data_IF_949677818161
#
_entry.id   IF_949677818161
#
_cell.length_a   1.000
_cell.length_b   1.000
_cell.length_c   1.000
_cell.angle_alpha   90.00
_cell.angle_beta   90.00
_cell.angle_gamma   90.00
#
_symmetry.space_group_name_H-M   'P 1'
#
loop_
_entity.id
_entity.type
_entity.pdbx_description
1 polymer ?
#
# COMPACT_ATOMS: atom_id res chain seq x y z
N UNK A 1 -0.99 32.18 3.98
CA UNK A 1 -1.48 31.48 3.03
C UNK A 1 -2.14 30.54 3.08
N UNK A 2 -2.87 30.04 3.26
CA UNK A 2 -3.60 28.68 3.43
C UNK A 2 -3.02 27.20 3.14
N UNK A 3 -2.07 26.55 3.89
CA UNK A 3 -1.86 25.28 3.75
C UNK A 3 -2.50 24.46 2.73
N UNK A 4 -3.41 24.20 2.95
CA UNK A 4 -4.38 23.34 2.01
C UNK A 4 -5.45 24.30 1.15
N UNK A 5 -5.74 23.71 -0.05
CA UNK A 5 -7.27 23.79 -1.04
C UNK A 5 -8.14 24.04 0.42
N UNK A 6 -8.89 24.78 -0.08
CA UNK A 6 -9.95 25.36 1.02
C UNK A 6 -10.77 23.98 0.64
N UNK A 7 -12.08 23.34 1.39
CA UNK A 7 -13.03 22.55 1.22
C UNK A 7 -13.95 22.25 0.07
N UNK A 8 -14.20 23.47 0.15
CA UNK A 8 -15.33 24.19 -1.18
C UNK A 8 -14.82 24.80 -2.13
N UNK A 9 -13.35 24.32 -2.57
CA UNK A 9 -12.78 25.16 -3.95
C UNK A 9 -12.88 24.06 -4.85
N UNK A 10 -13.67 24.62 -6.08
CA UNK A 10 -14.14 23.71 -7.31
C UNK A 10 -13.02 23.79 -8.30
N UNK A 11 -12.55 22.60 -8.75
CA UNK A 11 -11.95 22.73 -9.84
C UNK A 11 -12.34 22.70 -11.12
N UNK A 12 -13.98 21.81 -11.25
CA UNK A 12 -14.46 22.02 -12.10
C UNK A 12 -15.74 22.60 -12.29
N UNK A 13 -16.17 23.00 -13.51
CA UNK A 13 -17.98 23.30 -13.25
C UNK A 13 -18.57 21.84 -13.49
N UNK A 14 -19.13 21.22 -12.74
CA UNK A 14 -20.29 20.42 -14.15
C UNK A 14 -21.22 20.73 -14.96
N UNK A 15 -21.18 21.06 -15.92
CA UNK A 15 -22.46 20.93 -16.91
C UNK A 15 -23.86 21.25 -16.14
N UNK A 16 -24.45 22.20 -15.79
CA UNK A 16 -25.38 22.80 -15.32
C UNK A 16 -25.28 22.84 -13.74
N UNK A 17 -24.68 22.36 -12.86
CA UNK A 17 -24.65 22.70 -11.74
C UNK A 17 -23.40 23.58 -11.26
N UNK A 18 -23.57 24.69 -10.47
CA UNK A 18 -22.54 24.82 -9.72
C UNK A 18 -22.08 23.29 -8.58
N UNK A 19 -20.46 23.68 -8.49
CA UNK A 19 -20.40 22.59 -7.56
C UNK A 19 -20.91 22.98 -6.21
N UNK A 20 -20.89 23.59 -5.81
CA UNK A 20 -22.04 23.81 -4.20
C UNK A 20 -23.15 22.69 -4.32
N UNK A 21 -24.10 23.53 -5.62
CA UNK A 21 -25.59 22.76 -5.62
C UNK A 21 -24.92 21.70 -5.71
N UNK A 22 -23.97 20.85 -6.79
CA UNK A 22 -23.50 19.21 -6.91
C UNK A 22 -23.78 18.74 -5.61
N UNK A 23 -23.00 19.24 -4.72
CA UNK A 23 -22.84 18.46 -3.30
C UNK A 23 -23.56 18.82 -2.35
N UNK A 24 -24.47 19.77 -2.20
CA UNK A 24 -25.63 19.60 -1.82
C UNK A 24 -26.82 19.03 -1.89
N UNK A 25 -26.83 19.14 -3.79
CA UNK A 25 -27.67 17.73 -4.20
C UNK A 25 -27.31 16.90 -3.89
N UNK A 26 -26.36 15.62 -4.01
CA UNK A 26 -25.87 14.77 -3.65
C UNK A 26 -25.82 14.65 -1.47
N UNK A 27 -25.50 15.37 -0.95
CA UNK A 27 -26.33 15.56 0.28
C UNK A 27 -27.31 15.07 0.59
N UNK A 28 -28.38 16.14 -0.01
CA UNK A 28 -29.81 15.90 -0.08
C UNK A 28 -30.37 14.13 -0.74
N UNK A 29 -29.84 13.87 -1.56
CA UNK A 29 -30.31 12.31 -2.05
C UNK A 29 -29.67 11.35 -1.62
N UNK A 30 -28.48 11.65 -0.91
CA UNK A 30 -27.78 10.47 -0.10
C UNK A 30 -28.62 10.09 0.95
N UNK A 31 -29.30 8.43 1.32
CA UNK A 31 -29.55 8.27 2.64
C UNK A 31 -28.95 8.83 3.94
N UNK A 32 -29.30 9.09 4.57
CA UNK A 32 -29.20 9.11 5.97
C UNK A 32 -27.95 8.36 6.83
N UNK A 33 -28.30 6.75 6.54
CA UNK A 33 -27.27 5.40 6.89
C UNK A 33 -26.37 5.43 5.95
N UNK A 34 -26.46 6.01 4.89
CA UNK A 34 -25.51 5.32 3.78
C UNK A 34 -23.59 5.51 4.48
N UNK A 35 -23.08 4.48 4.24
CA UNK A 35 -21.75 4.67 4.77
C UNK A 35 -20.92 5.60 4.01
N UNK A 36 -20.74 5.67 2.94
CA UNK A 36 -19.75 7.96 3.34
C UNK A 36 -19.88 8.23 4.40
N UNK A 37 -21.50 8.72 4.69
CA UNK A 37 -21.91 9.64 5.95
C UNK A 37 -21.02 9.64 7.19
N UNK A 38 -21.10 8.37 7.68
CA UNK A 38 -20.06 7.69 8.77
C UNK A 38 -18.78 7.81 8.82
N UNK A 39 -18.18 7.52 7.46
CA UNK A 39 -16.29 7.94 7.44
C UNK A 39 -16.47 8.55 7.25
N UNK A 40 -16.93 10.03 6.31
CA UNK A 40 -16.76 11.33 6.56
C UNK A 40 -17.39 11.91 7.69
N UNK A 41 -18.07 11.27 9.22
CA UNK A 41 -18.46 11.72 10.27
C UNK A 41 -17.14 11.22 11.14
N UNK A 42 -16.62 10.10 10.77
CA UNK A 42 -15.62 9.17 11.92
C UNK A 42 -14.31 9.97 11.47
N UNK A 43 -13.80 10.38 9.90
CA UNK A 43 -12.72 10.86 9.60
C UNK A 43 -12.40 12.35 10.17
N UNK A 44 -13.35 13.14 10.03
CA UNK A 44 -13.72 14.69 10.36
C UNK A 44 -13.37 14.93 12.16
N UNK A 45 -13.57 13.35 12.52
CA UNK A 45 -13.84 13.72 14.00
C UNK A 45 -11.84 13.30 14.73
N UNK A 46 -11.24 12.52 13.49
CA UNK A 46 -10.01 12.37 13.80
C UNK A 46 -8.96 13.30 13.74
N UNK A 47 -7.85 13.35 14.96
CA UNK A 47 -6.98 14.09 15.32
C UNK A 47 -5.98 14.04 14.01
N UNK A 48 -5.90 14.88 12.60
CA UNK A 48 -4.96 15.05 11.75
C UNK A 48 -3.84 15.66 11.76
N UNK A 49 -3.91 16.26 12.86
CA UNK A 49 -2.08 17.43 13.14
C UNK A 49 -0.99 16.73 12.75
N UNK A 50 -0.68 15.39 13.02
CA UNK A 50 0.71 14.58 12.88
C UNK A 50 1.01 14.71 11.37
N UNK A 51 -0.56 14.33 10.64
CA UNK A 51 0.00 14.65 8.97
C UNK A 51 0.28 15.83 8.75
N UNK A 52 -0.76 16.75 8.84
CA UNK A 52 -0.97 18.17 8.41
C UNK A 52 0.50 18.98 8.89
N UNK A 53 1.04 18.57 9.75
CA UNK A 53 2.28 18.62 10.02
C UNK A 53 3.73 18.60 9.50
N UNK A 54 3.76 17.76 8.57
CA UNK A 54 4.51 16.83 7.19
C UNK A 54 4.25 18.21 6.36
N UNK A 55 3.08 18.75 6.13
CA UNK A 55 3.00 19.53 5.09
C UNK A 55 3.87 21.38 5.11
N UNK A 56 4.29 21.87 4.17
CA UNK A 56 4.91 23.09 4.10
C UNK A 56 3.65 24.69 3.95
N UNK A 57 3.63 25.41 4.33
CA UNK A 57 3.20 26.33 3.60
C UNK A 57 3.65 26.96 2.24
N UNK A 58 5.19 26.54 2.07
CA UNK A 58 5.50 26.75 0.72
C UNK A 58 4.95 25.92 -0.70
N UNK A 59 5.20 26.37 -1.29
CA UNK A 59 4.76 25.70 -3.17
C UNK A 59 3.59 25.59 -3.15
N UNK A 60 2.79 24.67 -4.18
CA UNK A 60 1.28 24.44 -4.23
C UNK A 60 0.18 23.68 -3.01
N UNK A 61 -0.50 24.56 -2.87
CA UNK A 61 -1.59 24.04 -1.93
C UNK A 61 -1.99 22.21 -2.09
N UNK A 62 -1.69 21.71 -0.66
CA UNK A 62 -2.01 20.26 -1.29
C UNK A 62 -3.84 20.04 -0.63
N UNK A 63 -4.29 18.60 -0.95
CA UNK A 63 -5.57 18.41 -0.59
C UNK A 63 -5.36 18.23 1.07
N UNK A 64 -6.42 18.84 1.61
CA UNK A 64 -6.41 18.73 3.60
C UNK A 64 -6.34 16.78 3.50
N UNK A 65 -5.40 16.44 4.25
CA UNK A 65 -5.36 15.00 4.39
C UNK A 65 -6.87 14.09 5.01
N UNK A 66 -7.98 14.84 5.85
CA UNK A 66 -9.23 14.64 5.90
C UNK A 66 -10.15 14.01 4.71
N UNK A 67 -9.94 14.73 3.11
CA UNK A 67 -10.39 14.29 1.89
C UNK A 67 -9.87 12.87 1.34
N UNK A 68 -8.53 13.30 1.55
CA UNK A 68 -7.40 12.05 0.82
C UNK A 68 -8.02 10.17 2.01
N UNK A 69 -8.15 10.56 3.42
CA UNK A 69 -8.42 9.60 4.45
C UNK A 69 -9.74 9.12 4.45
N UNK A 70 -10.91 10.22 3.56
CA UNK A 70 -12.13 9.71 3.34
C UNK A 70 -12.36 8.73 2.19
N UNK A 71 -11.67 9.25 1.31
CA UNK A 71 -11.13 8.38 -0.08
C UNK A 71 -10.60 7.23 0.61
N UNK A 72 -10.07 6.94 1.02
CA UNK A 72 -8.92 5.82 1.12
C UNK A 72 -9.80 4.77 2.01
N UNK A 73 -10.85 5.25 2.96
CA UNK A 73 -11.40 4.61 4.05
C UNK A 73 -12.31 3.95 3.78
N UNK A 74 -13.57 4.70 2.57
CA UNK A 74 -14.66 4.65 2.21
C UNK A 74 -14.17 3.45 0.76
N UNK A 75 -13.24 3.65 -0.16
CA UNK A 75 -12.64 2.87 -0.77
C UNK A 75 -12.11 1.64 -0.31
N UNK A 76 -11.96 1.51 0.47
CA UNK A 76 -11.62 0.10 1.25
C UNK A 76 -12.82 -0.57 2.30
N UNK A 77 -13.55 -0.20 2.31
CA UNK A 77 -15.42 -0.55 2.88
C UNK A 77 -15.83 -0.85 2.01
N UNK A 78 -15.41 -0.47 0.30
CA UNK A 78 -16.32 -0.54 -0.73
C UNK A 78 -15.41 -1.71 -1.40
N UNK A 79 -14.49 -2.32 -1.89
CA UNK A 79 -13.65 -2.87 -1.82
C UNK A 79 -12.36 -2.04 -3.42
N UNK A 80 -12.36 -1.17 -2.89
CA UNK A 80 -11.78 -0.27 -4.24
C UNK A 80 -10.39 0.21 -3.55
N UNK A 81 -9.07 -0.47 -3.96
CA UNK A 81 -7.84 -0.81 -2.77
C UNK A 81 -7.39 -0.08 -4.05
N UNK A 82 -7.18 -0.21 -5.43
CA UNK A 82 -6.15 0.62 -6.11
C UNK A 82 -6.14 1.97 -6.10
N UNK A 83 -4.78 3.03 -5.75
CA UNK A 83 -4.86 4.10 -5.91
C UNK A 83 -5.56 4.84 -7.25
N UNK A 84 -5.05 3.92 -8.66
CA UNK A 84 -5.50 4.20 -9.94
C UNK A 84 -6.88 4.32 -10.06
N UNK A 85 -7.94 3.39 -9.69
CA UNK A 85 -8.93 2.93 -9.67
C UNK A 85 -9.77 3.96 -8.55
N UNK A 86 -9.01 4.46 -7.55
CA UNK A 86 -9.72 5.66 -6.61
C UNK A 86 -9.53 6.70 -7.30
N UNK A 87 -8.77 7.28 -7.82
CA UNK A 87 -7.82 8.35 -8.68
C UNK A 87 -9.57 8.83 -9.45
N UNK A 88 -9.87 7.24 -10.53
CA UNK A 88 -10.78 7.20 -11.99
C UNK A 88 -12.11 7.58 -11.19
N UNK A 89 -12.58 7.20 -9.44
CA UNK A 89 -13.70 7.31 -8.65
C UNK A 89 -13.86 8.43 -8.46
N UNK A 90 -12.77 9.33 -7.91
CA UNK A 90 -12.70 10.76 -7.71
C UNK A 90 -12.95 11.57 -9.14
N UNK A 91 -13.19 10.84 -10.41
CA UNK A 91 -13.36 11.52 -11.64
C UNK A 91 -15.13 11.57 -11.68
N UNK A 92 -15.51 10.27 -11.91
CA UNK A 92 -16.06 9.99 -12.47
C UNK A 92 -17.78 9.18 -10.92
N UNK A 93 -17.54 8.77 -10.09
CA UNK A 93 -17.97 8.47 -8.79
C UNK A 93 -18.63 9.33 -8.01
N UNK A 94 -20.22 10.00 -7.87
CA UNK A 94 -20.68 10.51 -7.06
C UNK A 94 -20.67 10.70 -5.69
N UNK A 95 -20.26 9.74 -5.12
CA UNK A 95 -20.15 9.28 -3.57
C UNK A 95 -18.29 10.11 -3.11
N UNK A 96 -17.59 9.40 -4.47
CA UNK A 96 -15.78 10.07 -4.28
C UNK A 96 -15.96 11.31 -4.63
N UNK A 97 -16.66 11.94 -5.40
CA UNK A 97 -16.54 13.18 -5.96
C UNK A 97 -16.80 14.06 -5.17
N UNK A 98 -18.18 13.61 -3.88
CA UNK A 98 -19.29 14.01 -2.96
C UNK A 98 -18.07 14.39 -1.91
N UNK A 99 -17.16 12.99 -1.14
CA UNK A 99 -15.84 12.45 -0.38
C UNK A 99 -14.69 13.97 -0.89
N UNK A 100 -14.39 13.63 -1.93
CA UNK A 100 -13.08 14.31 -2.26
C UNK A 100 -13.50 15.99 -2.48
N UNK A 101 -14.99 16.45 -2.48
CA UNK A 101 -15.43 18.06 -2.51
C UNK A 101 -15.14 18.70 -3.82
N UNK A 102 -15.39 17.62 -5.42
CA UNK A 102 -15.07 17.65 -6.28
C UNK A 102 -13.35 18.06 -6.85
N UNK A 103 -12.85 17.49 -5.43
CA UNK A 103 -11.14 17.88 -6.17
C UNK A 103 -11.20 16.16 -7.07
N UNK A 104 -9.80 16.19 -7.47
CA UNK A 104 -9.57 15.29 -8.66
C UNK A 104 -8.22 15.19 -8.65
N UNK A 105 -7.68 14.07 -7.21
CA UNK A 105 -6.65 13.98 -6.93
C UNK A 105 -5.94 12.49 -8.62
N UNK A 106 -4.43 13.23 -8.43
CA UNK A 106 -4.20 11.87 -9.36
C UNK A 106 -3.96 10.85 -8.69
N UNK A 107 -3.51 9.54 -9.13
CA UNK A 107 -2.87 8.04 -8.32
C UNK A 107 -1.60 7.98 -7.45
N UNK A 108 -0.85 8.76 -8.02
CA UNK A 108 0.34 9.32 -7.36
C UNK A 108 0.22 9.99 -6.11
N UNK A 109 -0.61 10.55 -5.97
CA UNK A 109 -1.09 11.73 -4.81
C UNK A 109 -1.68 10.83 -3.91
N UNK A 110 -2.59 9.94 -4.04
CA UNK A 110 -3.24 9.23 -3.04
C UNK A 110 -2.04 7.69 -2.79
N UNK A 111 -1.45 7.43 -3.47
CA UNK A 111 -0.46 6.25 -3.23
C UNK A 111 0.43 7.18 -2.46
N UNK A 112 1.26 8.21 -2.67
CA UNK A 112 2.30 8.95 -1.89
C UNK A 112 1.82 9.13 -0.54
N UNK A 113 0.28 9.74 -0.63
CA UNK A 113 -0.07 10.07 0.38
C UNK A 113 -0.34 8.59 1.93
N UNK A 114 -0.51 7.58 1.16
CA UNK A 114 -0.94 6.17 2.00
C UNK A 114 0.27 6.22 2.51
N UNK A 115 1.23 5.68 1.00
CA UNK A 115 2.91 5.06 1.86
C UNK A 115 3.57 6.38 2.98
N UNK A 116 3.39 7.61 2.93
CA UNK A 116 3.76 8.04 3.55
C UNK A 116 3.25 8.71 5.09
N UNK A 117 1.85 8.03 5.59
CA UNK A 117 1.18 7.86 6.74
C UNK A 117 0.56 6.21 6.96
N UNK A 118 1.68 5.91 6.59
CA UNK A 118 0.86 4.00 6.84
C UNK A 118 0.89 4.04 8.50
N UNK A 119 2.04 4.55 9.43
CA UNK A 119 1.62 4.64 10.57
C UNK A 119 0.44 5.43 11.11
N UNK A 120 0.38 6.55 10.92
CA UNK A 120 -1.21 7.86 11.31
C UNK A 120 -2.10 6.81 10.51
N UNK A 121 -2.28 6.10 9.85
CA UNK A 121 -3.53 5.28 9.32
C UNK A 121 -3.97 4.29 10.18
N UNK A 122 -2.79 3.37 10.65
CA UNK A 122 -2.98 2.24 11.24
C UNK A 122 -3.41 2.94 13.06
N UNK A 123 -2.93 4.20 13.36
CA UNK A 123 -3.10 5.01 14.39
C UNK A 123 -4.88 4.96 14.24
N UNK A 124 -5.03 5.45 13.23
CA UNK A 124 -6.45 6.37 13.23
C UNK A 124 -7.50 5.20 12.96
N UNK A 125 -6.95 2.89 12.43
CA UNK A 125 -7.82 2.13 12.82
C UNK A 125 -8.60 1.95 14.52
N UNK A 126 -7.34 2.50 14.56
CA UNK A 126 -7.31 2.08 16.51
C UNK A 126 -8.54 2.94 17.16
N UNK A 127 -8.14 4.30 16.79
CA UNK A 127 -9.13 5.54 17.37
C UNK A 127 -10.06 5.08 16.67
N UNK A 128 -10.70 5.05 15.62
CA UNK A 128 -12.20 4.37 15.41
C UNK A 128 -12.89 3.00 15.61
N UNK A 129 -11.85 2.30 16.38
CA UNK A 129 -12.29 0.90 17.32
C UNK A 129 -12.83 1.73 18.38
N UNK A 130 -11.55 2.71 19.37
CA UNK A 130 -12.05 3.18 20.38
C UNK A 130 -13.72 3.99 19.96
N UNK A 131 -13.93 4.79 19.32
CA UNK A 131 -15.36 5.48 18.96
C UNK A 131 -16.73 5.11 18.54
N UNK A 132 -16.24 3.08 17.91
CA UNK A 132 -17.41 2.80 18.05
C UNK A 132 -17.42 1.93 19.83
N UNK A 133 -16.53 1.56 20.18
CA UNK A 133 -16.56 1.04 21.42
C UNK A 133 -17.11 1.97 22.41
N UNK A 134 -16.71 3.56 22.37
CA UNK A 134 -17.53 4.33 23.49
C UNK A 134 -18.49 5.03 22.93
N UNK A 135 -19.75 4.29 21.09
CA UNK A 135 -20.63 4.50 21.00
C UNK A 135 -21.55 3.06 21.55
N UNK A 136 -21.27 1.94 21.95
CA UNK A 136 -21.47 1.02 22.72
C UNK A 136 -21.97 0.34 20.67
N UNK A 137 -21.13 0.43 20.22
CA UNK A 137 -21.16 -0.46 19.26
C UNK A 137 -20.84 -1.64 19.38
N UNK A 138 -19.52 -1.92 19.82
CA UNK A 138 -18.38 -2.79 20.45
C UNK A 138 -18.77 -3.00 21.67
N UNK A 139 -19.05 -4.49 22.34
CA UNK A 139 -18.44 -5.08 23.75
C UNK A 139 -17.80 -6.44 23.37
N UNK A 140 -16.57 -6.30 24.03
CA UNK A 140 -15.67 -6.87 24.09
C UNK A 140 -16.27 -8.15 24.84
N UNK A 141 -16.97 -9.24 23.97
CA UNK A 141 -17.91 -10.24 24.78
C UNK A 141 -16.81 -11.71 24.31
N UNK A 142 -17.36 -11.83 22.92
CA UNK A 142 -16.91 -13.07 22.39
C UNK A 142 -15.69 -12.40 20.88
N UNK A 143 -14.97 -12.97 20.98
CA UNK A 143 -14.03 -12.52 19.75
C UNK A 143 -13.86 -13.72 19.36
N UNK A 144 -14.55 -13.90 17.69
CA UNK A 144 -13.62 -14.94 16.39
C UNK A 144 -12.62 -14.01 15.79
N UNK A 145 -11.86 -15.06 15.85
CA UNK A 145 -10.06 -15.08 15.29
C UNK A 145 -10.61 -15.68 13.79
N UNK A 146 -9.95 -15.10 12.54
CA UNK A 146 -10.10 -16.16 11.00
C UNK A 146 -8.77 -15.57 10.77
N UNK A 147 -8.39 -16.70 9.78
CA UNK A 147 -7.11 -16.14 8.81
C UNK A 147 -7.47 -16.57 7.88
N UNK A 148 -6.98 -15.33 6.91
CA UNK A 148 -6.89 -15.38 5.29
C UNK A 148 -5.30 -15.34 4.81
N UNK A 149 -5.22 -16.09 3.80
CA UNK A 149 -4.10 -16.14 3.05
C UNK A 149 -4.12 -15.17 1.94
N UNK A 150 -3.55 -14.36 2.01
CA UNK A 150 -3.44 -13.05 0.94
C UNK A 150 -2.09 -13.45 -0.28
N UNK A 151 -2.14 -12.98 -1.74
CA UNK A 151 -1.35 -13.87 -2.36
C UNK A 151 -0.13 -12.56 -2.43
N UNK A 152 0.96 -12.51 -2.15
CA UNK A 152 1.88 -11.57 -2.60
C UNK A 152 2.54 -11.08 -3.77
N UNK A 153 2.68 -9.98 -3.84
CA UNK A 153 2.85 -9.06 -5.46
C UNK A 153 4.04 -9.53 -6.02
N UNK A 154 4.36 -11.10 -5.97
CA UNK A 154 5.36 -11.56 -6.20
C UNK A 154 5.01 -13.08 -7.09
N UNK A 155 6.07 -13.09 -8.30
CA UNK A 155 6.29 -14.34 -9.71
C UNK A 155 6.70 -15.48 -8.71
N UNK A 156 6.29 -16.62 -8.47
CA UNK A 156 6.63 -17.86 -8.07
C UNK A 156 7.84 -18.32 -9.33
N UNK A 157 7.97 -17.83 -10.44
CA UNK A 157 9.06 -18.05 -11.20
C UNK A 157 10.45 -17.44 -10.13
N UNK A 158 10.30 -16.40 -9.60
CA UNK A 158 11.39 -15.56 -8.85
C UNK A 158 11.86 -15.85 -7.03
N UNK A 159 11.44 -17.53 -7.31
CA UNK A 159 11.26 -17.73 -5.59
C UNK A 159 12.22 -19.13 -6.09
N UNK A 160 13.09 -19.11 -5.19
CA UNK A 160 14.71 -20.29 -5.59
C UNK A 160 14.88 -20.60 -4.29
N UNK A 161 15.34 -21.42 -4.05
CA UNK A 161 16.23 -21.82 -2.69
C UNK A 161 17.93 -21.39 -2.82
N UNK A 162 18.96 -21.41 -2.16
CA UNK A 162 20.39 -21.32 -2.40
C UNK A 162 20.71 -21.55 -3.17
N UNK A 163 20.88 -22.88 -3.55
CA UNK A 163 21.88 -23.32 -4.59
C UNK A 163 21.16 -22.90 -6.37
N UNK A 164 19.61 -22.62 -6.22
CA UNK A 164 19.06 -21.65 -7.62
C UNK A 164 19.52 -20.27 -6.97
N UNK A 165 19.77 -19.56 -6.53
CA UNK A 165 20.06 -18.24 -6.24
C UNK A 165 21.84 -18.46 -6.89
N UNK A 166 22.73 -19.24 -6.04
CA UNK A 166 23.73 -19.13 -6.05
C UNK A 166 24.43 -19.44 -7.94
N UNK A 167 23.79 -20.41 -8.28
CA UNK A 167 23.27 -20.41 -10.07
C UNK A 167 23.13 -19.57 -10.90
N UNK A 168 21.86 -18.44 -10.42
CA UNK A 168 21.82 -17.30 -11.04
C UNK A 168 22.72 -16.16 -10.86
N UNK A 169 23.53 -15.76 -9.69
CA UNK A 169 24.64 -15.07 -9.81
C UNK A 169 25.65 -15.56 -10.48
N UNK A 170 25.78 -16.40 -10.77
CA UNK A 170 26.71 -16.99 -11.49
C UNK A 170 26.59 -16.83 -12.92
N UNK A 171 25.50 -16.58 -13.26
CA UNK A 171 24.75 -16.84 -14.87
C UNK A 171 25.11 -15.02 -15.60
N UNK A 172 24.80 -14.24 -13.98
CA UNK A 172 24.40 -13.21 -14.27
C UNK A 172 25.59 -12.17 -14.12
N UNK A 173 26.76 -12.96 -13.07
CA UNK A 173 28.19 -12.64 -13.28
C UNK A 173 29.09 -12.48 -14.83
N UNK A 174 28.76 -13.78 -15.20
CA UNK A 174 29.29 -14.42 -16.68
C UNK A 174 28.54 -12.98 -17.95
N UNK A 175 26.91 -13.06 -17.37
CA UNK A 175 26.46 -11.93 -18.15
C UNK A 175 27.27 -10.46 -18.28
N UNK A 176 27.66 -10.18 -17.11
CA UNK A 176 28.45 -9.02 -16.95
C UNK A 176 29.41 -8.98 -17.33
N UNK A 177 30.24 -9.73 -17.29
CA UNK A 177 31.40 -10.07 -17.62
C UNK A 177 31.43 -9.70 -20.03
N UNK A 178 30.69 -10.29 -20.34
CA UNK A 178 30.29 -10.34 -21.21
C UNK A 178 29.82 -9.21 -22.41
N UNK A 179 29.18 -8.29 -21.03
CA UNK A 179 28.64 -6.85 -21.30
C UNK A 179 29.77 -5.90 -21.78
N UNK A 180 31.14 -5.93 -20.46
CA UNK A 180 32.23 -5.25 -20.20
C UNK A 180 33.08 -5.44 -21.18
N UNK A 181 33.25 -7.02 -21.77
CA UNK A 181 33.98 -7.27 -22.88
C UNK A 181 33.65 -6.49 -24.19
N UNK A 182 32.22 -6.73 -24.48
CA UNK A 182 31.46 -5.95 -25.41
C UNK A 182 32.16 -4.24 -25.78
N UNK A 183 31.63 -4.07 -24.39
CA UNK A 183 32.31 -2.43 -23.98
C UNK A 183 33.28 -2.50 -24.77
N UNK A 184 34.53 -3.40 -24.07
CA UNK A 184 36.12 -2.94 -24.56
C UNK A 184 36.61 -2.94 -25.78
N UNK A 185 35.53 -3.60 -27.15
CA UNK A 185 35.46 -4.09 -28.21
C UNK A 185 35.32 -3.02 -28.79
N UNK A 186 34.02 -2.52 -28.27
CA UNK A 186 33.45 -1.09 -29.19
C UNK A 186 34.38 0.24 -28.84
N UNK A 187 34.94 0.33 -27.33
CA UNK A 187 36.38 1.50 -27.45
C UNK A 187 37.09 1.28 -27.89
N UNK A 188 37.67 -0.31 -28.32
CA UNK A 188 38.89 -0.22 -29.08
C UNK A 188 38.84 0.12 -30.67
N UNK A 189 38.07 0.04 -31.24
CA UNK A 189 37.19 0.00 -32.57
C UNK A 189 36.60 1.92 -32.92
N UNK A 190 36.42 2.53 -31.79
CA UNK A 190 36.37 4.10 -32.00
C UNK A 190 37.41 4.88 -31.95
N UNK A 191 38.39 4.84 -32.99
CA UNK A 191 39.68 6.00 -33.09
C UNK A 191 39.16 6.88 -33.90
N UNK A 192 38.45 8.06 -32.89
CA UNK A 192 38.71 9.56 -32.94
C UNK A 192 37.10 10.02 -33.85
N UNK A 193 36.40 9.53 -33.22
CA UNK A 193 35.12 10.84 -33.62
C UNK A 193 33.99 10.68 -32.19
N UNK A 194 34.33 11.68 -31.13
CA UNK A 194 33.28 12.36 -30.87
C UNK A 194 31.68 12.17 -31.37
N UNK A 195 30.88 10.98 -31.04
CA UNK A 195 29.38 11.28 -30.99
C UNK A 195 28.95 9.86 -30.22
N UNK A 196 28.27 10.47 -29.25
CA UNK A 196 27.77 9.53 -27.91
C UNK A 196 26.84 8.27 -29.21
N UNK A 197 27.63 7.21 -28.89
CA UNK A 197 26.59 5.78 -30.25
C UNK A 197 25.15 5.67 -29.59
N UNK A 198 24.66 5.61 -29.62
CA UNK A 198 23.52 4.80 -29.19
C UNK A 198 23.52 3.60 -28.49
N UNK A 199 24.58 2.75 -29.13
CA UNK A 199 25.08 1.42 -28.90
C UNK A 199 25.54 1.38 -27.18
N UNK A 200 26.11 2.29 -27.16
CA UNK A 200 26.98 2.85 -25.83
C UNK A 200 25.96 2.75 -24.64
N UNK A 201 24.86 3.97 -25.17
CA UNK A 201 23.37 3.95 -24.17
C UNK A 201 22.74 2.60 -23.95
N UNK A 202 22.82 1.59 -24.57
CA UNK A 202 21.74 0.45 -24.44
C UNK A 202 22.46 -0.45 -23.81
N UNK A 203 24.06 -0.59 -24.08
CA UNK A 203 25.25 -1.19 -23.01
C UNK A 203 25.33 -0.53 -21.62
N UNK A 204 25.30 0.83 -21.21
CA UNK A 204 25.29 0.75 -20.06
C UNK A 204 23.97 0.67 -19.24
N UNK A 205 22.74 0.88 -19.91
CA UNK A 205 21.52 0.27 -19.55
C UNK A 205 21.70 -1.12 -18.72
N UNK A 206 21.78 -2.08 -19.89
CA UNK A 206 22.29 -3.52 -19.76
C UNK A 206 22.91 -4.01 -18.36
N UNK A 207 24.03 -3.45 -18.07
CA UNK A 207 25.04 -3.55 -17.24
C UNK A 207 24.44 -2.59 -16.00
N UNK A 208 23.70 -1.83 -15.81
CA UNK A 208 23.25 -1.07 -14.77
C UNK A 208 21.82 -2.42 -14.06
N UNK A 209 21.17 -2.79 -15.19
CA UNK A 209 20.13 -3.09 -15.04
C UNK A 209 20.38 -4.98 -14.57
N UNK A 210 21.44 -5.27 -15.03
CA UNK A 210 22.33 -6.66 -14.61
C UNK A 210 22.86 -6.73 -13.03
N UNK A 211 23.80 -5.62 -12.95
CA UNK A 211 24.62 -5.27 -11.99
C UNK A 211 23.14 -4.80 -10.78
N UNK A 212 22.06 -4.36 -10.64
CA UNK A 212 21.43 -4.38 -9.53
C UNK A 212 20.11 -5.09 -9.26
N UNK A 213 20.34 -6.53 -10.38
CA UNK A 213 19.77 -7.33 -10.38
C UNK A 213 20.77 -8.55 -9.14
N UNK A 214 22.10 -8.38 -10.16
CA UNK A 214 23.03 -9.11 -9.10
C UNK A 214 23.17 -8.74 -6.91
N UNK A 215 23.05 -7.74 -6.28
CA UNK A 215 22.66 -6.63 -5.67
C UNK A 215 21.74 -7.52 -4.53
N UNK A 216 20.35 -7.47 -5.66
CA UNK A 216 19.26 -8.44 -4.90
C UNK A 216 19.03 -9.79 -4.85
N UNK A 217 20.12 -10.26 -5.88
CA UNK A 217 20.42 -11.43 -5.13
C UNK A 217 21.57 -12.01 -4.36
N UNK A 218 22.05 -10.92 -4.23
CA UNK A 218 23.37 -11.26 -2.87
C UNK A 218 22.46 -10.53 -1.83
N UNK A 219 21.40 -9.62 -1.63
CA UNK A 219 20.75 -9.28 -0.29
C UNK A 219 19.97 -10.61 -0.24
N UNK A 220 19.42 -11.51 -1.61
CA UNK A 220 18.67 -12.21 -0.78
C UNK A 220 19.32 -13.80 0.00
N UNK A 221 19.92 -13.93 -0.80
CA UNK A 221 21.17 -14.73 -0.01
C UNK A 221 21.93 -14.89 1.88
N UNK A 222 22.02 -13.48 1.62
CA UNK A 222 22.14 -12.67 3.05
C UNK A 222 20.82 -13.05 4.31
N UNK A 223 19.87 -12.46 3.83
CA UNK A 223 18.43 -12.73 4.25
C UNK A 223 18.40 -14.48 5.02
N UNK A 224 18.59 -15.36 3.18
CA UNK A 224 18.14 -16.31 3.66
C UNK A 224 19.30 -17.38 4.89
N UNK A 225 20.34 -16.86 4.62
CA UNK A 225 21.21 -17.25 5.54
C UNK A 225 21.08 -16.88 7.38
N UNK A 226 20.47 -15.59 7.23
CA UNK A 226 20.16 -14.45 8.76
C UNK A 226 18.80 -15.53 9.15
N UNK A 227 18.11 -15.62 8.34
CA UNK A 227 16.62 -16.21 9.14
C UNK A 227 16.69 -17.53 8.84
N UNK A 228 17.44 -18.25 8.39
CA UNK A 228 17.59 -19.71 8.12
C UNK A 228 16.51 -20.26 7.36
N UNK A 229 16.06 -19.85 6.00
CA UNK A 229 15.32 -19.96 5.28
C UNK A 229 15.41 -20.79 4.05
N UNK A 230 14.96 -21.26 3.59
CA UNK A 230 15.09 -22.25 2.52
C UNK A 230 14.91 -22.09 1.12
N UNK A 231 13.75 -20.91 0.86
CA UNK A 231 13.51 -20.30 0.17
C UNK A 231 13.01 -18.86 -0.51
N UNK A 232 13.75 -18.22 -0.61
CA UNK A 232 12.94 -16.98 -0.95
C UNK A 232 12.59 -16.04 -2.32
N UNK A 233 11.73 -15.19 -2.18
CA UNK A 233 11.24 -14.65 -3.96
C UNK A 233 11.85 -13.18 -3.55
N UNK A 234 12.80 -13.16 -4.67
CA UNK A 234 13.57 -11.67 -5.49
C UNK A 234 12.74 -10.69 -5.15
N UNK A 235 11.42 -10.50 -5.56
CA UNK A 235 10.42 -9.93 -5.34
C UNK A 235 9.81 -9.00 -4.22
N UNK A 236 9.79 -9.98 -3.50
CA UNK A 236 9.02 -9.72 -2.61
C UNK A 236 9.35 -10.52 -1.37
N UNK A 237 10.65 -10.07 -0.45
CA UNK A 237 11.72 -11.00 0.01
C UNK A 237 11.12 -11.47 1.94
N UNK A 238 10.18 -10.76 2.26
CA UNK A 238 9.36 -11.15 3.36
C UNK A 238 7.95 -12.01 3.17
N UNK A 239 7.63 -12.29 2.02
CA UNK A 239 6.58 -13.11 1.61
C UNK A 239 6.88 -14.21 1.85
N UNK A 240 6.47 -15.42 2.44
CA UNK A 240 6.69 -17.01 2.96
C UNK A 240 5.67 -18.02 1.99
N UNK A 241 6.32 -19.23 1.53
CA UNK A 241 5.21 -19.91 0.67
C UNK A 241 4.29 -20.57 1.81
N UNK A 242 3.23 -19.60 1.00
CA UNK A 242 1.84 -20.62 1.78
C UNK A 242 0.90 -21.49 0.90
N UNK A 243 0.14 -22.57 1.11
CA UNK A 243 -0.80 -23.73 0.57
C UNK A 243 -2.04 -22.64 0.27
N UNK A 244 -2.52 -22.06 -0.24
CA UNK A 244 -3.68 -21.40 -0.51
C UNK A 244 -4.93 -22.32 -0.05
N UNK A 245 -5.89 -22.70 0.55
CA UNK A 245 -6.67 -23.31 1.39
C UNK A 245 -7.54 -23.97 -0.05
N UNK A 246 -7.94 -25.32 0.01
CA UNK A 246 -8.57 -26.01 -1.25
C UNK A 246 -7.68 -26.35 -2.40
N UNK A 247 -7.13 -25.31 -2.73
CA UNK A 247 -5.80 -25.07 -3.67
C UNK A 247 -4.13 -26.38 -3.74
N UNK A 248 -3.79 -26.58 -4.70
CA UNK A 248 -2.48 -27.79 -4.59
C UNK A 248 -1.65 -26.87 -4.52
N UNK A 249 -1.44 -24.96 -4.93
CA UNK A 249 -0.70 -24.31 -5.01
C UNK A 249 -0.05 -23.88 -4.36
N UNK A 250 1.20 -23.69 -4.10
CA UNK A 250 2.02 -23.39 -3.20
C UNK A 250 2.48 -21.84 -3.72
N UNK A 251 2.22 -20.18 -3.35
CA UNK A 251 2.86 -19.16 -3.75
C UNK A 251 2.99 -18.52 -2.21
N UNK A 252 4.13 -17.56 -2.78
CA UNK A 252 4.54 -16.87 -1.99
C UNK A 252 3.04 -15.41 -1.66
N UNK A 253 3.10 -15.28 -0.26
CA UNK A 253 1.99 -14.60 0.51
C UNK A 253 1.83 -14.34 2.03
N UNK A 254 1.14 -13.78 2.54
CA UNK A 254 0.68 -13.33 4.33
C UNK A 254 -0.24 -14.12 4.55
N UNK A 255 -0.08 -14.84 5.91
CA UNK A 255 -1.09 -15.15 6.66
C UNK A 255 -1.96 -13.93 7.29
N UNK A 256 -2.72 -13.34 6.97
CA UNK A 256 -3.43 -11.81 7.51
C UNK A 256 -4.51 -12.55 8.60
N UNK A 257 -4.34 -12.58 10.01
CA UNK A 257 -5.43 -12.76 10.44
C UNK A 257 -6.14 -11.22 11.79
N UNK A 258 -7.88 -11.39 11.62
CA UNK A 258 -8.83 -10.38 11.95
C UNK A 258 -9.23 -10.97 13.34
N UNK A 259 -9.01 -10.27 14.30
CA UNK A 259 -9.95 -10.75 15.60
C UNK A 259 -11.51 -9.42 15.29
N UNK A 260 -12.33 -10.19 15.20
CA UNK A 260 -13.80 -10.02 15.11
C UNK A 260 -14.89 -9.95 16.04
N UNK A 261 -15.27 -9.24 16.59
CA UNK A 261 -16.36 -9.17 17.73
C UNK A 261 -17.46 -10.23 17.41
N UNK A 262 -18.34 -10.30 18.26
CA UNK A 262 -19.83 -10.47 18.09
C UNK A 262 -20.17 -9.95 16.83
N UNK A 263 -20.75 -8.76 16.86
CA UNK A 263 -21.23 -7.46 16.31
C UNK A 263 -20.39 -7.34 14.92
N UNK A 264 -19.95 -8.17 14.46
CA UNK A 264 -19.16 -8.17 12.90
C UNK A 264 -17.69 -7.23 13.03
N UNK A 265 -17.35 -6.27 14.06
CA UNK A 265 -16.89 -5.19 13.96
C UNK A 265 -14.88 -5.99 13.92
N UNK A 266 -14.24 -5.22 13.58
CA UNK A 266 -13.05 -6.45 13.49
C UNK A 266 -11.76 -4.88 14.44
N UNK A 267 -11.67 -5.23 15.61
CA UNK A 267 -10.95 -4.63 16.49
C UNK A 267 -9.25 -5.19 16.78
N UNK A 268 -8.92 -5.92 15.95
CA UNK A 268 -7.14 -6.56 15.25
C UNK A 268 -7.07 -6.77 14.37
N UNK A 269 -5.79 -6.57 13.39
CA UNK A 269 -5.21 -7.43 12.27
C UNK A 269 -4.33 -7.24 11.86
N UNK A 270 -3.49 -7.89 11.68
CA UNK A 270 -2.20 -8.59 11.54
C UNK A 270 -2.11 -9.54 10.39
N UNK A 271 -0.79 -9.24 9.60
CA UNK A 271 -0.21 -9.59 8.62
C UNK A 271 1.04 -10.39 8.76
N UNK A 272 0.99 -11.88 8.59
CA UNK A 272 2.17 -12.36 9.51
C UNK A 272 2.72 -13.39 8.18
N UNK A 273 4.17 -13.77 8.33
CA UNK A 273 4.79 -14.71 7.11
C UNK A 273 4.61 -16.12 7.74
N UNK A 274 4.25 -16.60 8.80
CA UNK A 274 3.80 -18.01 9.24
C UNK A 274 2.54 -18.34 8.60
N UNK A 275 3.32 -19.30 7.97
CA UNK A 275 1.79 -20.40 7.22
C UNK A 275 0.79 -21.10 8.23
N UNK A 276 1.12 -20.99 9.37
CA UNK A 276 -0.10 -22.30 10.56
C UNK A 276 -0.57 -20.77 11.74
N UNK A 277 -1.86 -21.06 11.75
CA UNK A 277 -2.82 -20.04 12.72
C UNK A 277 -2.44 -20.73 13.93
N UNK A 278 -1.89 -21.72 14.00
CA UNK A 278 -1.86 -22.55 15.75
C UNK A 278 -1.41 -21.06 16.49
N UNK A 279 -0.38 -20.70 16.12
CA UNK A 279 0.70 -19.71 17.23
C UNK A 279 0.15 -18.26 17.16
N UNK A 280 -0.79 -17.71 16.24
CA UNK A 280 -1.03 -16.23 15.88
C UNK A 280 -2.54 -15.90 16.92
N UNK A 281 -2.77 -16.61 17.75
CA UNK A 281 -3.85 -16.26 18.84
C UNK A 281 -3.66 -15.82 19.76
N UNK A 282 -2.33 -15.76 20.35
CA UNK A 282 -1.49 -15.15 21.43
C UNK A 282 -1.58 -13.71 20.85
N UNK A 283 -0.38 -13.41 20.14
CA UNK A 283 -0.18 -11.51 19.68
C UNK A 283 -1.73 -11.25 19.36
N UNK A 284 -2.44 -12.15 18.63
CA UNK A 284 -4.02 -11.01 18.17
C UNK A 284 -4.70 -11.03 19.03
N UNK A 285 -4.55 -11.46 20.57
CA UNK A 285 -5.06 -11.21 21.25
C UNK A 285 -4.67 -10.22 22.71
N UNK A 286 -3.35 -10.39 22.49
CA UNK A 286 -2.67 -9.26 23.00
C UNK A 286 -2.77 -8.07 22.48
N UNK A 287 -2.84 -7.66 21.41
CA UNK A 287 -3.00 -6.56 20.38
C UNK A 287 -4.25 -5.96 20.74
N UNK A 288 -5.69 -6.82 20.63
CA UNK A 288 -6.84 -6.59 21.16
C UNK A 288 -6.87 -5.99 22.47
N UNK A 289 -5.85 -6.12 23.47
CA UNK A 289 -6.14 -6.15 24.64
C UNK A 289 -5.15 -4.62 24.78
N UNK A 290 -4.06 -4.50 24.01
CA UNK A 290 -3.17 -3.37 23.89
C UNK A 290 -3.95 -2.17 23.69
N UNK A 291 -4.68 -2.34 22.32
CA UNK A 291 -5.38 -1.01 21.73
C UNK A 291 -6.69 -1.07 22.44
N UNK A 292 -7.46 -1.42 23.35
CA UNK A 292 -8.71 -1.63 24.02
C UNK A 292 -8.04 -0.85 25.38
N UNK A 293 -7.14 -1.12 26.11
CA UNK A 293 -6.50 -0.79 27.39
C UNK A 293 -6.12 0.72 27.52
N UNK A 294 -5.77 1.58 25.90
CA UNK A 294 -5.35 2.39 25.76
C UNK A 294 -3.33 3.11 25.95
N UNK A 295 -2.96 1.63 26.04
CA UNK A 295 -1.49 1.77 26.35
C UNK A 295 -1.31 1.74 25.04
N UNK A 296 -0.80 2.20 23.95
CA UNK A 296 0.19 2.45 22.81
C UNK A 296 1.69 2.42 23.13
#
# INVERSE_FOLDING_TARGET
MAKFKPFHEFQRPLIGFTPESFLDYIETVLPKDHLCRLVKEVVFSLDTEAIEAKYSFLGQRTYHPKLLLSVLFYGYATGVRSSRKLAERCLSGHIFIYLMQSYTPDHRTISDFRKNNLKEIERYFVDIVRIFSTLGYTQIGKIYLDGTKIKGNASAKRTKDKAGFEKWLSEITGEIASILKEAENIDNQEDDRCKIDPGQEVLQKRLSDRTHLKSKIEEALEIMKEENREKINLTDTDANHMKSGGSKDIRPGYNCQAAVTESGIIVAGEAVTEANDRNQMKPVIEQTELKHAGKS
#
